data_IF_772862820908
#
_entry.id   IF_772862820908
#
_cell.length_a   1.000
_cell.length_b   1.000
_cell.length_c   1.000
_cell.angle_alpha   90.00
_cell.angle_beta   90.00
_cell.angle_gamma   90.00
#
_symmetry.space_group_name_H-M   'P 1'
#
loop_
_entity.id
_entity.type
_entity.pdbx_description
1 polymer ?
#
# COMPACT_ATOMS: atom_id res chain seq x y z
N UNK A 1 -16.05 -16.62 5.52
CA UNK A 1 -16.15 -15.62 4.59
C UNK A 1 -15.34 -14.26 5.36
N UNK A 2 -15.04 -13.89 6.42
CA UNK A 2 -14.13 -13.00 6.97
C UNK A 2 -12.80 -12.78 6.65
N UNK A 3 -12.14 -13.95 6.58
CA UNK A 3 -10.74 -14.03 6.50
C UNK A 3 -10.48 -13.43 5.36
N UNK A 4 -10.75 -14.16 3.86
CA UNK A 4 -10.97 -13.54 2.53
C UNK A 4 -11.02 -11.99 2.17
N UNK A 5 -11.73 -11.47 2.86
CA UNK A 5 -12.09 -10.11 2.97
C UNK A 5 -11.04 -9.38 3.79
N UNK A 6 -10.23 -9.85 4.62
CA UNK A 6 -9.29 -9.45 5.83
C UNK A 6 -7.97 -9.28 4.45
N UNK A 7 -7.89 -10.37 3.79
CA UNK A 7 -6.92 -9.86 3.18
C UNK A 7 -6.87 -9.78 1.86
N UNK A 8 -8.05 -9.38 1.11
CA UNK A 8 -8.37 -8.35 0.28
C UNK A 8 -7.81 -7.27 0.16
N UNK A 9 -8.32 -6.91 1.73
CA UNK A 9 -8.26 -4.81 2.14
C UNK A 9 -7.04 -5.06 2.30
N UNK A 10 -6.14 -5.77 3.25
CA UNK A 10 -4.74 -5.67 2.81
C UNK A 10 -4.12 -5.57 2.07
N UNK A 11 -4.24 -7.02 1.05
CA UNK A 11 -3.67 -6.60 -0.37
C UNK A 11 -3.84 -5.06 -1.27
N UNK A 12 -5.15 -4.36 -1.09
CA UNK A 12 -5.30 -2.84 -1.80
C UNK A 12 -4.81 -2.34 -1.05
N UNK A 13 -4.35 -1.91 0.75
CA UNK A 13 -3.17 -1.44 1.27
C UNK A 13 -2.41 -1.51 0.77
N UNK A 14 -1.75 -2.26 0.64
CA UNK A 14 -0.41 -2.83 0.73
C UNK A 14 0.01 -3.56 1.99
N UNK A 15 -0.61 -3.64 2.77
CA UNK A 15 -0.50 -4.61 4.19
C UNK A 15 -0.21 -6.24 4.34
N UNK A 16 -0.36 -6.85 5.33
CA UNK A 16 -0.38 -8.05 5.25
C UNK A 16 -1.24 -8.69 6.62
N UNK A 17 -2.11 -9.77 6.10
CA UNK A 17 -3.10 -10.25 7.20
C UNK A 17 -1.94 -11.25 8.11
N UNK A 18 -2.20 -11.21 9.42
CA UNK A 18 -1.98 -11.81 10.17
C UNK A 18 -3.14 -12.79 10.62
N UNK A 19 -2.50 -14.42 11.00
CA UNK A 19 -3.90 -15.20 11.93
C UNK A 19 -2.96 -15.34 13.09
N UNK A 20 -3.69 -14.83 14.38
CA UNK A 20 -3.43 -15.00 15.36
C UNK A 20 -3.88 -16.06 16.37
N UNK A 21 -4.06 -17.51 15.98
CA UNK A 21 -4.52 -18.68 16.64
C UNK A 21 -3.64 -19.30 18.05
N UNK A 22 -2.23 -18.74 17.84
CA UNK A 22 -1.57 -19.53 19.34
C UNK A 22 -0.62 -18.29 19.71
N UNK A 23 -0.31 -18.37 21.12
CA UNK A 23 0.37 -17.01 21.61
C UNK A 23 2.19 -16.76 20.97
N UNK A 24 2.59 -17.97 20.67
CA UNK A 24 3.94 -18.65 19.45
C UNK A 24 3.66 -17.83 18.32
N UNK A 25 2.30 -17.49 17.28
CA UNK A 25 1.89 -17.01 16.37
C UNK A 25 2.16 -15.46 16.42
N UNK A 26 2.35 -15.14 18.07
CA UNK A 26 1.56 -13.32 18.04
C UNK A 26 3.46 -12.96 18.36
N UNK A 27 4.14 -13.08 18.94
CA UNK A 27 5.34 -13.14 19.11
C UNK A 27 6.56 -12.89 17.61
N UNK A 28 5.65 -14.38 16.80
CA UNK A 28 6.47 -14.11 15.11
C UNK A 28 6.05 -13.28 14.33
N UNK A 29 4.57 -12.91 14.83
CA UNK A 29 4.05 -11.51 14.12
C UNK A 29 4.62 -10.26 14.45
N UNK A 30 4.52 -9.85 15.93
CA UNK A 30 5.35 -8.65 15.99
C UNK A 30 7.16 -8.50 15.40
N UNK A 31 7.39 -9.56 15.72
CA UNK A 31 8.99 -9.70 15.30
C UNK A 31 8.85 -9.69 13.65
N UNK A 32 7.98 -9.92 12.61
CA UNK A 32 7.69 -9.63 11.34
C UNK A 32 7.29 -8.20 11.17
N UNK A 33 6.48 -7.79 11.80
CA UNK A 33 5.96 -6.63 11.73
C UNK A 33 7.00 -5.38 11.72
N UNK A 34 8.22 -5.87 13.08
CA UNK A 34 8.67 -4.83 13.45
C UNK A 34 10.48 -4.88 12.30
N UNK A 35 10.71 -5.76 11.67
CA UNK A 35 11.41 -5.51 10.35
C UNK A 35 10.72 -5.53 9.36
N UNK A 36 9.90 -5.55 8.76
CA UNK A 36 8.78 -4.69 8.09
C UNK A 36 9.02 -3.27 8.26
N UNK A 37 8.37 -2.45 9.49
CA UNK A 37 8.68 -1.28 9.26
C UNK A 37 10.14 -0.88 9.15
N UNK A 38 11.20 -1.04 9.31
CA UNK A 38 12.67 -0.94 9.04
C UNK A 38 12.65 -0.89 7.42
N UNK A 39 11.47 -1.56 6.46
CA UNK A 39 12.11 -1.45 5.32
C UNK A 39 10.46 -0.75 4.87
N UNK A 40 9.87 0.54 5.18
CA UNK A 40 9.05 1.06 4.61
C UNK A 40 9.97 2.40 3.77
N UNK A 41 8.93 2.99 2.67
CA UNK A 41 10.10 3.60 1.84
C UNK A 41 8.31 4.47 1.97
N UNK A 42 8.57 5.76 1.43
CA UNK A 42 7.69 6.85 0.42
C UNK A 42 8.36 6.98 -0.55
N UNK A 43 6.98 6.75 -1.49
CA UNK A 43 7.32 7.15 -3.24
C UNK A 43 6.28 8.81 -3.05
N UNK A 44 6.74 9.40 -3.70
CA UNK A 44 6.16 10.57 -4.42
C UNK A 44 5.66 10.17 -5.80
N UNK A 45 4.50 10.28 -6.29
CA UNK A 45 4.34 10.09 -7.91
C UNK A 45 3.37 11.22 -8.24
N UNK A 46 3.58 11.70 -9.56
CA UNK A 46 2.87 13.02 -10.02
C UNK A 46 2.70 12.39 -11.41
N UNK A 47 1.41 12.20 -11.71
CA UNK A 47 0.69 11.86 -13.02
C UNK A 47 0.72 12.73 -13.66
N UNK A 48 1.01 12.90 -15.28
CA UNK A 48 1.16 13.67 -16.05
C UNK A 48 -0.37 14.23 -16.46
N UNK A 49 -1.53 13.44 -16.26
CA UNK A 49 -2.87 13.48 -16.84
C UNK A 49 -3.29 13.21 -14.91
N UNK A 50 -3.70 14.23 -13.97
CA UNK A 50 -4.40 14.18 -12.82
C UNK A 50 -5.32 13.39 -13.08
N UNK A 51 -6.40 13.25 -13.89
CA UNK A 51 -7.67 12.79 -13.97
C UNK A 51 -9.26 13.80 -13.89
N UNK A 52 -10.38 13.84 -13.56
CA UNK A 52 -11.05 14.29 -12.89
C UNK A 52 -11.49 13.79 -11.45
N UNK A 53 -11.98 14.73 -10.66
CA UNK A 53 -12.28 14.54 -9.25
C UNK A 53 -13.48 12.99 -9.02
N UNK A 54 -12.92 12.16 -8.18
CA UNK A 54 -13.70 11.00 -8.28
C UNK A 54 -13.20 10.03 -8.87
N UNK A 55 -11.90 10.09 -9.98
CA UNK A 55 -11.39 9.13 -10.98
C UNK A 55 -10.71 8.43 -10.09
N UNK A 56 -11.37 6.61 -9.89
CA UNK A 56 -9.94 6.02 -9.14
C UNK A 56 -8.59 5.82 -10.79
N UNK A 57 -7.32 6.07 -10.26
CA UNK A 57 -6.04 5.86 -10.84
C UNK A 57 -5.56 4.35 -10.13
N UNK A 58 -4.76 3.79 -11.28
CA UNK A 58 -4.27 2.64 -10.99
C UNK A 58 -2.51 3.09 -10.78
N UNK A 59 -2.12 2.41 -9.78
CA UNK A 59 -0.62 2.25 -9.86
C UNK A 59 -0.07 1.02 -9.42
N UNK A 60 1.10 0.66 -9.99
CA UNK A 60 1.95 -0.13 -10.03
C UNK A 60 3.49 0.08 -9.61
N UNK A 61 4.14 -0.16 -8.69
CA UNK A 61 5.08 -0.59 -7.66
C UNK A 61 6.09 -1.93 -8.67
N UNK A 62 7.22 -1.28 -9.01
CA UNK A 62 8.14 -2.37 -9.24
C UNK A 62 9.68 -2.00 -9.23
N UNK A 63 10.21 -3.05 -8.38
CA UNK A 63 11.64 -2.71 -8.20
C UNK A 63 12.27 -3.43 -8.65
N UNK A 64 13.77 -3.86 -8.82
CA UNK A 64 14.94 -4.17 -9.83
C UNK A 64 15.65 -5.69 -8.89
N UNK A 65 15.49 -5.30 -7.74
CA UNK A 65 15.46 -6.22 -7.01
C UNK A 65 15.09 -7.68 -7.16
N UNK A 66 15.78 -8.68 -7.67
CA UNK A 66 15.05 -10.64 -7.47
C UNK A 66 14.59 -10.65 -6.09
N UNK A 67 13.92 -11.60 -6.07
CA UNK A 67 13.57 -12.17 -4.80
C UNK A 67 12.47 -11.51 -3.97
N UNK A 68 12.01 -10.61 -4.18
CA UNK A 68 11.55 -9.37 -2.86
C UNK A 68 9.83 -9.50 -3.02
N UNK A 69 8.78 -9.33 -2.70
CA UNK A 69 8.09 -9.23 -2.33
C UNK A 69 7.82 -7.51 -2.18
N UNK A 70 6.89 -6.76 -3.62
CA UNK A 70 6.79 -5.56 -3.53
C UNK A 70 5.15 -5.52 -2.60
N UNK A 71 4.94 -4.73 -1.97
CA UNK A 71 3.77 -4.63 -0.99
C UNK A 71 2.98 -3.17 -0.97
N UNK A 72 2.18 -2.54 -1.45
CA UNK A 72 1.96 -1.03 -1.41
C UNK A 72 0.79 -0.84 -2.34
N UNK A 73 0.42 0.39 -1.75
CA UNK A 73 -1.52 0.98 -2.47
C UNK A 73 -1.21 0.40 -3.83
N UNK A 74 -2.13 -0.30 -4.83
CA UNK A 74 -2.37 -0.08 -6.03
C UNK A 74 -3.02 0.90 -6.58
N UNK A 75 -4.19 1.96 -6.15
CA UNK A 75 -4.81 2.55 -6.76
C UNK A 75 -4.72 3.81 -5.51
N UNK A 76 -5.12 4.73 -6.03
CA UNK A 76 -5.32 6.78 -5.11
C UNK A 76 -7.05 6.88 -6.19
N UNK A 77 -7.92 7.53 -5.30
CA UNK A 77 -8.98 8.70 -5.90
C UNK A 77 -8.21 9.70 -6.09
N UNK A 78 -8.70 10.58 -6.70
CA UNK A 78 -8.48 12.00 -7.67
C UNK A 78 -8.84 12.84 -6.55
N UNK A 79 -8.17 13.08 -5.71
CA UNK A 79 -9.11 14.15 -4.75
C UNK A 79 -9.39 15.57 -5.25
N UNK A 80 -10.65 16.15 -4.78
CA UNK A 80 -10.75 18.04 -4.66
C UNK A 80 -9.22 18.43 -4.82
N UNK A 81 -8.84 18.57 -6.28
CA UNK A 81 -7.26 19.26 -5.74
C UNK A 81 -7.63 20.92 -6.01
N UNK A 82 -7.71 21.65 -5.02
CA UNK A 82 -7.65 23.10 -4.80
C UNK A 82 -6.31 23.16 -4.86
N UNK A 83 -5.80 22.66 -6.04
CA UNK A 83 -3.82 23.23 -6.52
C UNK A 83 -4.18 24.38 -7.53
N UNK A 84 -4.29 25.37 -7.29
CA UNK A 84 -3.88 26.12 -8.20
C UNK A 84 -2.07 25.92 -8.65
N UNK A 85 -1.73 25.58 -9.76
CA UNK A 85 -0.88 25.71 -10.50
C UNK A 85 0.23 26.33 -10.10
N UNK A 86 0.95 26.71 -9.54
CA UNK A 86 1.97 27.47 -9.03
C UNK A 86 3.32 26.87 -10.06
N UNK A 87 3.31 27.85 -11.03
CA UNK A 87 3.97 27.55 -12.23
C UNK A 87 3.63 28.11 -13.66
N UNK A 88 4.11 29.59 -13.38
CA UNK A 88 4.60 30.40 -14.82
C UNK A 88 5.26 29.21 -15.99
#
# INVERSE_FOLDING_TARGET
MGRKYLEALAASSGGRAFEASSLLNIDAAFSGIAEELRRQYSLGYYPDVVGKVGDRKQIKIRVMRQDVVVRAKNSYIVGQTNRTLAGK
#
